data_IF_551978218269
#
_entry.id   IF_551978218269
#
_cell.length_a   1.000
_cell.length_b   1.000
_cell.length_c   1.000
_cell.angle_alpha   90.00
_cell.angle_beta   90.00
_cell.angle_gamma   90.00
#
_symmetry.space_group_name_H-M   'P 1'
#
loop_
_entity.id
_entity.type
_entity.pdbx_description
1 polymer ?
#
# COMPACT_ATOMS: atom_id res chain seq x y z
N UNK A 1 9.59 2.09 -5.12
CA UNK A 1 8.10 0.82 -5.78
C UNK A 1 8.39 -0.19 -4.68
N UNK A 2 7.21 -1.07 -4.38
CA UNK A 2 7.41 -1.81 -3.13
C UNK A 2 7.06 -3.41 -3.94
N UNK A 3 6.24 -3.52 -4.91
CA UNK A 3 5.86 -4.37 -5.63
C UNK A 3 5.45 -4.09 -7.44
N UNK A 4 6.25 -4.55 -8.28
CA UNK A 4 6.21 -4.75 -9.79
C UNK A 4 5.32 -5.70 -10.60
N UNK A 5 4.31 -5.83 -11.26
CA UNK A 5 3.47 -6.95 -11.63
C UNK A 5 3.36 -6.91 -13.32
N UNK A 6 3.99 -7.91 -14.01
CA UNK A 6 3.46 -7.67 -15.38
C UNK A 6 2.59 -8.44 -15.41
N UNK A 7 1.14 -7.84 -15.95
CA UNK A 7 -0.31 -8.45 -15.80
C UNK A 7 -0.10 -9.39 -17.20
N UNK A 8 0.85 -9.76 -18.42
CA UNK A 8 0.31 -10.88 -19.08
C UNK A 8 1.56 -11.97 -18.71
N UNK A 9 2.19 -11.68 -17.33
CA UNK A 9 3.05 -12.85 -16.90
C UNK A 9 2.60 -13.43 -16.03
N UNK A 10 2.14 -12.21 -14.76
CA UNK A 10 1.65 -12.43 -12.96
C UNK A 10 0.84 -13.62 -12.77
N UNK A 11 1.17 -14.51 -12.40
CA UNK A 11 0.26 -15.89 -11.60
C UNK A 11 -0.36 -15.45 -10.40
N UNK A 12 -1.04 -16.33 -10.32
CA UNK A 12 -2.18 -15.87 -8.56
C UNK A 12 -1.14 -16.29 -7.20
N UNK A 13 0.10 -17.23 -7.45
CA UNK A 13 1.08 -17.21 -6.62
C UNK A 13 1.70 -16.19 -6.53
N UNK A 14 1.54 -14.64 -7.41
CA UNK A 14 2.69 -13.68 -7.59
C UNK A 14 1.88 -12.50 -6.20
N UNK A 15 0.90 -12.77 -6.41
CA UNK A 15 -0.13 -12.15 -5.47
C UNK A 15 -0.58 -12.68 -3.67
N UNK A 16 0.25 -14.07 -3.66
CA UNK A 16 -0.32 -14.41 -2.42
C UNK A 16 0.36 -14.35 -1.29
N UNK A 17 2.12 -13.46 -1.80
CA UNK A 17 2.72 -12.60 -0.49
C UNK A 17 3.87 -12.65 -1.18
N UNK A 18 4.16 -10.78 -0.51
CA UNK A 18 5.77 -10.72 -1.25
C UNK A 18 6.49 -9.54 0.32
N UNK A 19 7.59 -9.59 0.45
CA UNK A 19 8.16 -9.03 1.47
C UNK A 19 9.01 -8.43 1.27
N UNK A 20 9.27 -6.79 1.15
CA UNK A 20 10.35 -5.80 0.95
C UNK A 20 11.08 -5.25 2.50
N UNK A 21 12.36 -5.14 2.04
CA UNK A 21 12.93 -4.01 3.06
C UNK A 21 12.59 -2.77 2.37
N UNK A 22 12.46 -1.97 3.41
CA UNK A 22 12.34 -0.36 3.13
C UNK A 22 13.29 0.65 4.06
N UNK A 23 14.02 1.46 3.42
CA UNK A 23 14.40 2.75 4.47
C UNK A 23 14.12 3.92 4.41
N UNK A 24 13.35 4.20 5.31
CA UNK A 24 12.82 5.92 5.11
C UNK A 24 13.40 6.90 5.86
N UNK A 25 13.23 8.33 5.50
CA UNK A 25 13.62 9.17 6.66
C UNK A 25 15.24 9.53 6.38
N UNK A 26 16.03 10.24 7.27
CA UNK A 26 16.97 10.45 7.35
C UNK A 26 17.54 12.02 7.11
N UNK A 27 16.32 12.18 6.61
CA UNK A 27 16.40 14.28 6.39
C UNK A 27 16.18 15.07 7.59
N UNK A 28 17.27 16.15 7.55
CA UNK A 28 17.20 17.09 8.93
C UNK A 28 16.11 17.80 8.81
N UNK A 29 15.10 17.89 8.14
CA UNK A 29 14.00 18.55 8.30
C UNK A 29 12.04 17.50 8.23
N UNK A 30 12.75 16.47 8.39
CA UNK A 30 11.79 15.34 8.39
C UNK A 30 10.97 15.03 10.16
N UNK A 31 9.74 15.61 9.93
CA UNK A 31 8.97 15.04 11.47
C UNK A 31 9.00 13.51 11.57
N UNK A 32 8.70 12.96 13.22
CA UNK A 32 8.53 11.91 12.90
C UNK A 32 7.42 10.68 11.99
N UNK A 33 7.54 9.50 11.84
CA UNK A 33 7.38 8.90 11.05
C UNK A 33 6.11 8.45 11.46
N UNK A 34 4.97 8.53 10.90
CA UNK A 34 3.90 7.99 11.51
C UNK A 34 3.00 6.78 11.02
N UNK A 35 3.50 6.52 9.55
CA UNK A 35 3.20 5.55 9.37
C UNK A 35 3.43 5.26 7.50
N UNK A 36 2.80 4.48 7.01
CA UNK A 36 2.73 4.39 5.40
C UNK A 36 1.71 4.67 4.45
N UNK A 37 1.86 5.23 3.53
CA UNK A 37 0.57 5.24 2.29
C UNK A 37 0.88 4.77 1.33
N UNK A 38 0.03 3.87 0.94
CA UNK A 38 0.20 2.87 -0.22
C UNK A 38 -0.61 3.41 -1.50
N UNK A 39 -0.96 3.02 -2.35
CA UNK A 39 -0.89 3.43 -4.17
C UNK A 39 -0.70 2.54 -4.99
N UNK A 40 -1.06 2.61 -6.04
CA UNK A 40 -0.99 1.90 -7.34
C UNK A 40 -0.93 3.02 -8.59
N UNK A 41 0.21 2.04 -9.71
CA UNK A 41 0.08 3.04 -10.71
C UNK A 41 -0.24 1.91 -11.30
N UNK A 42 -0.54 2.07 -12.85
CA UNK A 42 -0.91 1.00 -14.24
C UNK A 42 -0.15 1.66 -15.35
N UNK A 43 0.81 0.67 -15.90
CA UNK A 43 1.31 1.23 -17.51
C UNK A 43 0.27 0.46 -18.14
N UNK A 44 -0.02 1.09 -19.22
CA UNK A 44 -0.35 0.34 -20.05
C UNK A 44 -0.07 0.72 -21.56
N UNK A 45 1.04 -0.15 -22.04
CA UNK A 45 2.29 -0.35 -22.91
C UNK A 45 1.89 -1.23 -23.76
N UNK A 46 1.12 -2.36 -23.75
CA UNK A 46 0.95 -3.11 -24.47
C UNK A 46 1.89 -4.40 -24.01
N UNK A 47 1.95 -5.51 -24.93
CA UNK A 47 3.25 -6.62 -24.76
C UNK A 47 4.54 -6.27 -25.19
N UNK A 48 5.90 -6.95 -24.93
CA UNK A 48 6.87 -6.80 -25.62
C UNK A 48 6.97 -7.04 -26.97
N UNK A 49 6.22 -8.48 -26.98
CA UNK A 49 6.46 -8.65 -28.54
C UNK A 49 4.91 -8.07 -29.76
N UNK A 50 3.94 -7.43 -28.75
CA UNK A 50 3.22 -6.22 -29.55
C UNK A 50 2.81 -4.85 -28.56
N UNK A 51 4.02 -4.23 -28.67
CA UNK A 51 4.18 -2.82 -27.77
C UNK A 51 2.70 -1.53 -28.41
N UNK A 52 1.95 -1.24 -27.49
CA UNK A 52 1.00 -0.02 -28.16
C UNK A 52 1.84 1.04 -28.48
N UNK A 53 1.01 1.78 -29.67
CA UNK A 53 1.59 2.54 -30.18
C UNK A 53 1.79 4.30 -29.41
N UNK A 54 1.26 4.10 -27.95
CA UNK A 54 1.05 5.08 -27.27
C UNK A 54 1.29 3.96 -25.50
N UNK A 55 2.34 4.53 -24.74
CA UNK A 55 1.95 4.16 -23.68
C UNK A 55 1.20 5.18 -22.63
N UNK A 56 0.28 5.12 -21.90
CA UNK A 56 -0.57 5.34 -21.01
C UNK A 56 -0.90 4.96 -19.73
N UNK A 57 -0.41 5.87 -18.83
CA UNK A 57 -0.74 5.40 -17.22
C UNK A 57 -1.62 5.91 -16.54
N UNK A 58 -2.10 5.35 -15.86
CA UNK A 58 -2.88 5.63 -14.18
C UNK A 58 -2.17 5.75 -12.81
N UNK A 59 -2.13 6.96 -12.53
CA UNK A 59 -1.75 7.26 -11.45
C UNK A 59 -2.19 7.51 -10.58
N UNK A 60 -2.73 6.45 -8.97
CA UNK A 60 -3.11 7.33 -8.21
C UNK A 60 -2.60 7.52 -6.52
N UNK A 61 -1.45 7.87 -6.80
CA UNK A 61 -0.73 8.93 -6.19
C UNK A 61 -1.60 9.55 -5.59
N UNK A 62 -0.55 10.20 -3.90
CA UNK A 62 -1.54 11.40 -3.53
C UNK A 62 -1.03 13.25 -4.59
N UNK A 63 -0.14 12.50 -4.92
CA UNK A 63 0.60 13.92 -6.48
C UNK A 63 -0.67 14.13 -7.41
N UNK A 64 -1.06 12.97 -7.67
CA UNK A 64 -1.75 13.03 -9.05
C UNK A 64 -2.86 13.47 -8.94
N UNK A 65 -3.85 14.06 -10.11
CA UNK A 65 -5.15 14.33 -10.33
C UNK A 65 -6.34 13.83 -9.01
N UNK A 66 -6.83 13.48 -8.40
CA UNK A 66 -7.84 12.55 -7.54
C UNK A 66 -8.32 11.57 -8.99
N UNK A 67 -8.61 10.54 -8.71
CA UNK A 67 -9.10 9.16 -8.99
C UNK A 67 -10.24 8.72 -7.89
N UNK A 68 -11.16 8.20 -8.78
CA UNK A 68 -11.94 7.23 -7.39
C UNK A 68 -10.92 6.30 -6.68
N UNK A 69 -10.26 6.19 -6.89
CA UNK A 69 -9.37 4.62 -6.19
C UNK A 69 -8.59 5.80 -5.25
N UNK A 70 -8.72 5.30 -3.85
CA UNK A 70 -8.07 6.02 -2.28
C UNK A 70 -6.92 5.85 -2.31
N UNK A 71 -6.02 6.39 -1.59
CA UNK A 71 -4.71 5.45 -1.09
C UNK A 71 -4.74 4.45 0.37
N UNK A 72 -4.35 4.15 0.57
CA UNK A 72 -3.95 3.19 2.28
C UNK A 72 -3.48 3.60 2.79
N UNK A 73 -3.79 3.86 4.18
CA UNK A 73 -2.84 4.54 4.83
C UNK A 73 -2.83 3.36 6.40
N UNK A 74 -1.56 2.82 6.41
CA UNK A 74 -0.72 1.98 7.62
C UNK A 74 -0.17 2.96 8.55
N UNK A 75 -0.60 3.18 9.62
CA UNK A 75 -0.37 4.18 10.59
C UNK A 75 0.12 2.90 12.24
N UNK A 76 1.30 3.39 12.18
CA UNK A 76 2.09 2.81 13.35
C UNK A 76 2.74 3.89 14.47
N UNK A 77 3.00 3.20 15.43
CA UNK A 77 3.17 4.20 16.28
C UNK A 77 4.60 5.19 15.81
N UNK A 78 4.74 6.53 16.18
CA UNK A 78 5.43 7.11 15.44
C UNK A 78 7.32 6.85 15.83
N UNK A 79 7.91 6.59 14.73
CA UNK A 79 9.40 6.54 14.31
C UNK A 79 10.17 7.93 14.48
N UNK A 80 11.73 7.84 15.01
CA UNK A 80 12.14 9.59 15.05
C UNK A 80 12.71 9.48 13.80
N UNK A 81 12.48 10.67 12.53
CA UNK A 81 12.82 10.45 11.48
C UNK A 81 14.12 11.26 11.20
N UNK A 82 14.36 11.37 12.22
CA UNK A 82 15.90 12.33 12.38
C UNK A 82 17.12 11.04 11.95
N UNK A 83 16.96 9.78 11.76
CA UNK A 83 17.74 8.57 11.32
C UNK A 83 16.31 7.85 10.53
N UNK A 84 17.41 7.67 9.47
CA UNK A 84 16.66 5.86 8.47
C UNK A 84 16.01 5.40 9.54
N UNK A 85 14.76 5.10 9.18
CA UNK A 85 14.13 3.86 9.90
C UNK A 85 14.07 2.50 8.83
N UNK A 86 14.60 1.03 8.89
CA UNK A 86 14.32 0.14 8.29
C UNK A 86 13.20 0.06 8.64
N UNK A 87 12.38 -0.26 7.94
CA UNK A 87 11.12 -1.10 7.89
C UNK A 87 11.00 -2.39 7.18
N UNK A 88 10.30 -3.37 7.18
CA UNK A 88 10.42 -4.73 6.50
C UNK A 88 8.39 -5.06 6.35
N UNK A 89 7.97 -4.22 5.07
CA UNK A 89 6.15 -4.66 4.50
C UNK A 89 6.47 -5.86 3.96
N UNK A 90 4.97 -6.37 4.62
CA UNK A 90 4.28 -7.22 3.99
C UNK A 90 3.43 -7.37 3.02
N UNK A 91 3.12 -8.21 2.47
CA UNK A 91 1.34 -7.80 1.76
C UNK A 91 0.87 -9.21 1.62
N UNK A 92 -0.10 -10.50 2.24
CA UNK A 92 -0.53 -11.25 1.94
C UNK A 92 -1.96 -11.24 1.51
N UNK A 93 -2.24 -11.71 0.02
CA UNK A 93 -3.74 -11.47 0.20
C UNK A 93 -4.33 -12.79 0.98
N UNK A 94 -6.22 -12.64 1.11
CA UNK A 94 -6.62 -13.72 1.72
C UNK A 94 -6.75 -14.82 1.17
N UNK A 95 -6.58 -15.90 1.22
CA UNK A 95 -7.34 -17.26 0.94
C UNK A 95 -8.53 -17.53 0.81
N UNK A 96 -9.04 -16.66 1.68
CA UNK A 96 -10.60 -17.34 1.94
C UNK A 96 -11.58 -16.05 1.78
N UNK A 97 -11.23 -14.95 1.47
CA UNK A 97 -11.97 -13.71 0.71
C UNK A 97 -10.72 -13.07 -0.29
N UNK A 98 -11.15 -13.26 -1.88
CA UNK A 98 -10.16 -12.57 -2.90
C UNK A 98 -10.44 -11.01 -3.02
N UNK A 99 -11.01 -10.81 -2.10
CA UNK A 99 -10.62 -9.09 -1.87
C UNK A 99 -10.11 -8.47 -0.65
N UNK A 100 -10.03 -9.67 0.03
CA UNK A 100 -9.48 -9.03 1.58
C UNK A 100 -7.17 -9.01 1.29
N UNK A 101 -6.93 -8.22 1.57
CA UNK A 101 -5.21 -7.87 2.00
C UNK A 101 -5.12 -7.75 3.15
N UNK A 102 -4.31 -8.25 3.10
CA UNK A 102 -2.96 -8.38 5.11
C UNK A 102 -1.62 -7.81 4.75
N UNK A 103 -1.57 -6.73 5.03
CA UNK A 103 -0.65 -5.95 5.25
C UNK A 103 0.40 -5.86 6.92
N UNK A 104 1.94 -6.23 6.74
CA UNK A 104 2.49 -6.47 7.88
C UNK A 104 3.77 -5.04 7.53
N UNK A 105 3.52 -4.43 8.63
CA UNK A 105 4.79 -3.57 8.66
C UNK A 105 6.27 -3.46 10.15
N UNK A 106 6.98 -4.64 9.91
CA UNK A 106 8.15 -4.71 10.84
C UNK A 106 9.29 -3.77 10.98
N UNK A 107 9.64 -3.30 11.86
CA UNK A 107 10.09 -2.02 12.62
C UNK A 107 10.85 -2.19 14.19
N UNK A 108 11.80 -1.80 14.49
CA UNK A 108 12.46 -1.94 15.81
C UNK A 108 12.16 -0.58 16.59
N UNK A 109 11.64 -0.89 17.54
CA UNK A 109 11.08 0.20 18.79
C UNK A 109 11.86 0.21 19.87
N UNK A 110 12.64 1.24 20.72
CA UNK A 110 13.30 0.98 21.90
C UNK A 110 14.58 -0.46 21.66
N UNK A 111 14.80 -0.71 20.38
CA UNK A 111 15.76 -2.21 20.45
C UNK A 111 14.95 -3.39 20.49
N UNK A 112 13.80 -3.16 20.42
CA UNK A 112 12.48 -4.42 20.01
C UNK A 112 12.17 -4.36 18.84
N UNK A 113 11.94 -5.93 18.56
CA UNK A 113 11.41 -5.72 17.14
C UNK A 113 9.68 -6.02 17.21
N UNK A 114 8.96 -4.86 16.13
CA UNK A 114 7.56 -5.04 16.25
C UNK A 114 7.33 -4.99 14.53
N UNK A 115 5.89 -5.93 15.26
CA UNK A 115 4.97 -5.79 13.61
C UNK A 115 3.86 -5.32 14.24
N UNK A 116 3.40 -4.42 13.14
CA UNK A 116 2.01 -4.13 13.03
C UNK A 116 1.09 -4.84 11.76
N UNK A 117 -0.20 -5.34 12.57
CA UNK A 117 -0.94 -6.00 11.08
C UNK A 117 -1.69 -5.21 10.97
N UNK A 118 -2.31 -5.20 9.30
CA UNK A 118 -3.63 -4.69 8.72
C UNK A 118 -4.41 -5.63 8.05
N UNK A 119 -5.44 -5.33 8.29
CA UNK A 119 -6.26 -6.09 7.43
C UNK A 119 -7.05 -5.29 6.77
N UNK A 120 -7.48 -5.16 5.26
CA UNK A 120 -8.45 -4.22 4.82
C UNK A 120 -9.22 -5.35 3.62
N UNK A 121 -10.19 -5.74 4.79
CA UNK A 121 -11.74 -6.06 4.26
C UNK A 121 -12.13 -5.00 3.08
N UNK A 122 -12.69 -5.74 2.22
CA UNK A 122 -13.73 -4.53 0.92
C UNK A 122 -15.44 -5.75 1.60
N UNK A 123 -15.07 -5.05 2.78
CA UNK A 123 -16.90 -5.00 3.34
C UNK A 123 -17.88 -4.41 2.37
N UNK A 124 -18.16 -4.93 1.40
CA UNK A 124 -19.09 -4.25 0.74
C UNK A 124 -21.03 -4.49 1.54
N UNK A 125 -20.74 -4.38 2.88
CA UNK A 125 -21.81 -3.90 3.19
C UNK A 125 -22.19 -2.77 3.00
N UNK A 126 -23.28 -2.36 1.89
CA UNK A 126 -23.29 -1.04 2.11
C UNK A 126 -23.64 -0.43 2.98
N UNK A 127 -22.91 1.16 3.00
CA UNK A 127 -23.59 1.94 4.51
C UNK A 127 -25.02 2.20 3.78
N UNK A 128 -25.56 1.95 4.97
CA UNK A 128 -27.28 2.71 4.99
C UNK A 128 -27.25 3.88 5.06
N UNK A 129 -28.19 4.96 4.62
CA UNK A 129 -28.09 6.19 4.36
C UNK A 129 -28.20 6.58 6.21
N UNK A 130 -28.61 5.80 6.98
CA UNK A 130 -28.46 6.15 8.32
C UNK A 130 -27.17 6.15 9.20
N UNK A 131 -25.84 5.49 8.64
CA UNK A 131 -24.76 5.23 9.14
C UNK A 131 -24.00 6.64 8.41
N UNK A 132 -24.56 7.58 7.19
CA UNK A 132 -23.18 8.50 6.70
C UNK A 132 -23.83 9.51 7.83
N UNK A 133 -24.92 9.38 8.32
CA UNK A 133 -25.58 10.37 9.06
C UNK A 133 -24.57 10.84 10.67
N UNK A 134 -24.47 9.64 11.13
CA UNK A 134 -23.31 9.66 11.92
C UNK A 134 -21.90 9.93 11.86
N UNK A 135 -21.34 10.05 10.62
CA UNK A 135 -19.33 10.41 10.32
C UNK A 135 -20.32 11.87 9.89
N UNK A 136 -21.12 12.39 10.32
CA UNK A 136 -21.35 14.05 9.55
C UNK A 136 -21.32 15.08 11.10
N UNK A 137 -20.92 14.59 12.25
CA UNK A 137 -21.00 15.30 13.41
C UNK A 137 -19.99 14.94 14.34
#
# INVERSE_FOLDING_TARGET
>A
MLLELDMHTATADDLFGWQRDVTLGGGSSAGPLHGLCGWFDVAFCGRADAPAAECTSLDTSPHAPRTHWGQTALLFKPQPSARPVALRVGLEKSRESHHDLNFTVAYREGGEDVTASYSITNDFRGYTADERAKDEL
#
